data_IF_040560243870
#
_entry.id   IF_040560243870
#
_cell.length_a   1.000
_cell.length_b   1.000
_cell.length_c   1.000
_cell.angle_alpha   90.00
_cell.angle_beta   90.00
_cell.angle_gamma   90.00
#
_symmetry.space_group_name_H-M   'P 1'
#
loop_
_entity.id
_entity.type
_entity.pdbx_description
1 polymer ?
#
# COMPACT_ATOMS: atom_id res chain seq x y z
N UNK A 1 1.41 5.76 -29.07
CA UNK A 1 2.67 5.58 -28.10
C UNK A 1 3.28 6.26 -28.00
N UNK A 2 3.73 6.46 -26.79
CA UNK A 2 4.69 7.43 -26.15
C UNK A 2 6.29 6.46 -26.32
N UNK A 3 7.33 7.54 -26.56
CA UNK A 3 8.51 7.04 -26.49
C UNK A 3 8.93 6.08 -25.12
N UNK A 4 9.67 5.29 -25.31
CA UNK A 4 10.34 4.89 -24.22
C UNK A 4 11.00 5.51 -23.67
N UNK A 5 11.12 5.01 -22.09
CA UNK A 5 12.07 6.01 -21.70
C UNK A 5 13.79 5.63 -22.07
N UNK A 6 14.55 6.61 -21.92
CA UNK A 6 15.88 6.40 -22.59
C UNK A 6 16.36 5.43 -21.53
N UNK A 7 17.33 4.65 -21.71
CA UNK A 7 18.26 3.71 -21.42
C UNK A 7 18.93 4.64 -20.02
N UNK A 8 19.00 3.82 -18.89
CA UNK A 8 19.74 4.83 -17.53
C UNK A 8 18.78 5.78 -17.27
N UNK A 9 17.20 5.73 -17.44
CA UNK A 9 16.54 7.26 -16.28
C UNK A 9 16.19 6.55 -14.90
N UNK A 10 16.12 7.69 -14.03
CA UNK A 10 16.26 7.17 -12.71
C UNK A 10 14.88 8.36 -12.15
N UNK A 11 14.18 7.69 -11.32
CA UNK A 11 13.28 8.30 -10.77
C UNK A 11 13.13 8.18 -9.20
N UNK A 12 13.14 9.71 -8.59
CA UNK A 12 12.58 10.25 -7.14
C UNK A 12 11.34 10.52 -7.08
N UNK A 13 10.35 9.09 -6.54
CA UNK A 13 9.26 9.39 -5.86
C UNK A 13 9.07 10.14 -4.44
N UNK A 14 8.28 11.34 -4.80
CA UNK A 14 8.03 12.18 -3.40
C UNK A 14 6.23 12.12 -3.11
N UNK A 15 6.08 12.13 -2.08
CA UNK A 15 4.68 11.72 -2.10
C UNK A 15 4.26 11.38 -0.50
N UNK A 16 3.13 10.85 -0.35
CA UNK A 16 2.20 10.19 0.78
C UNK A 16 2.19 8.91 0.86
N UNK A 17 3.30 8.36 1.59
CA UNK A 17 3.03 6.54 2.06
C UNK A 17 1.85 6.16 3.09
N UNK A 18 1.67 5.43 2.35
CA UNK A 18 0.63 4.57 3.30
C UNK A 18 0.47 3.10 3.04
N UNK A 19 -0.39 2.43 4.00
CA UNK A 19 -0.06 0.99 4.37
C UNK A 19 -1.32 0.81 4.06
N UNK A 20 -1.88 -0.44 2.45
CA UNK A 20 -2.91 -0.63 2.59
C UNK A 20 -3.18 -2.08 3.31
N UNK A 21 -4.07 -2.30 4.72
CA UNK A 21 -4.33 -3.24 5.43
C UNK A 21 -5.11 -3.73 4.96
N UNK A 22 -5.37 -5.27 4.60
CA UNK A 22 -6.37 -6.12 4.25
C UNK A 22 -6.55 -7.14 4.99
N UNK A 23 -7.96 -7.09 5.79
CA UNK A 23 -8.58 -8.33 6.51
C UNK A 23 -9.43 -8.99 6.26
N UNK A 24 -9.12 -10.76 6.01
CA UNK A 24 -10.23 -11.66 5.60
C UNK A 24 -10.70 -12.10 7.01
N UNK A 25 -11.72 -12.04 6.20
CA UNK A 25 -12.65 -13.12 7.77
C UNK A 25 -14.08 -13.33 7.05
N UNK A 26 -14.73 -14.48 7.92
CA UNK A 26 -16.02 -14.50 7.59
C UNK A 26 -16.88 -13.97 8.77
N UNK A 27 -18.41 -13.74 8.24
CA UNK A 27 -19.39 -13.03 8.62
C UNK A 27 -19.92 -14.45 8.85
N UNK A 28 -20.88 -14.47 10.25
CA UNK A 28 -21.40 -15.95 10.89
C UNK A 28 -22.63 -14.95 11.75
N UNK A 29 -22.33 -13.51 12.40
CA UNK A 29 -23.65 -13.31 12.83
C UNK A 29 -23.65 -11.46 12.51
N UNK A 30 -25.13 -11.01 13.42
CA UNK A 30 -24.88 -9.39 13.69
C UNK A 30 -24.28 -9.17 14.84
N UNK A 31 -24.18 -7.71 15.34
CA UNK A 31 -23.86 -7.54 16.75
C UNK A 31 -25.04 -7.39 17.64
N UNK A 32 -25.14 -7.51 18.48
CA UNK A 32 -26.27 -7.40 19.66
C UNK A 32 -26.23 -6.00 19.76
N UNK A 33 -25.35 -5.05 19.83
CA UNK A 33 -25.05 -3.34 20.12
C UNK A 33 -25.34 -2.39 19.01
N UNK A 34 -25.59 -2.84 17.73
CA UNK A 34 -25.37 -2.35 16.12
C UNK A 34 -25.75 -3.04 15.32
N UNK A 35 -27.02 -3.05 14.24
CA UNK A 35 -27.12 -3.69 13.14
C UNK A 35 -26.10 -3.87 12.20
N UNK A 36 -25.01 -4.23 12.63
CA UNK A 36 -23.76 -4.22 11.89
C UNK A 36 -23.19 -5.70 11.75
N UNK A 37 -22.67 -6.06 11.11
CA UNK A 37 -22.03 -7.72 10.77
C UNK A 37 -20.73 -7.42 11.93
N UNK A 38 -20.69 -8.70 11.98
CA UNK A 38 -19.03 -8.84 12.81
C UNK A 38 -18.44 -9.92 12.18
N UNK A 39 -17.04 -9.41 11.54
CA UNK A 39 -16.20 -10.01 10.85
C UNK A 39 -15.54 -10.62 12.10
N UNK A 40 -15.13 -12.06 11.66
CA UNK A 40 -13.59 -12.72 12.69
C UNK A 40 -12.89 -12.95 11.45
N UNK A 41 -11.79 -11.90 11.75
CA UNK A 41 -10.39 -11.95 10.75
C UNK A 41 -9.40 -13.21 11.56
N UNK A 42 -9.41 -13.73 10.16
CA UNK A 42 -8.27 -14.73 10.39
C UNK A 42 -7.23 -14.86 9.01
N UNK A 43 -7.16 -13.58 8.44
CA UNK A 43 -6.14 -13.67 7.72
C UNK A 43 -5.79 -11.74 7.52
N UNK A 44 -4.71 -11.45 7.67
CA UNK A 44 -4.37 -10.33 7.26
C UNK A 44 -2.99 -9.87 6.10
N UNK A 45 -3.35 -8.69 5.54
CA UNK A 45 -2.16 -8.89 4.32
C UNK A 45 -2.15 -7.22 4.52
N UNK A 46 -0.50 -6.89 4.44
CA UNK A 46 -0.60 -5.46 4.48
C UNK A 46 -0.13 -5.20 2.84
N UNK A 47 -0.17 -3.91 2.28
CA UNK A 47 0.70 -3.76 1.18
C UNK A 47 0.90 -2.25 1.13
N UNK A 48 2.31 -1.76 -0.01
CA UNK A 48 2.33 -0.73 -0.04
C UNK A 48 1.31 0.18 -0.70
N UNK A 49 0.72 1.29 -0.36
CA UNK A 49 -0.22 2.15 -0.56
C UNK A 49 0.30 3.40 -1.30
N UNK A 50 -0.89 4.31 -1.81
CA UNK A 50 0.10 5.31 -2.09
C UNK A 50 1.31 5.65 -2.96
N UNK A 51 2.14 6.78 -2.58
CA UNK A 51 3.14 7.34 -3.08
C UNK A 51 4.52 5.88 -2.83
N UNK A 52 4.07 4.84 -2.20
CA UNK A 52 5.25 3.78 -2.22
C UNK A 52 4.66 2.70 -2.81
N UNK A 53 3.41 2.70 -3.63
CA UNK A 53 3.37 1.71 -4.36
C UNK A 53 3.29 2.36 -6.32
N UNK A 54 3.87 2.98 -5.86
CA UNK A 54 4.21 4.49 -7.37
C UNK A 54 5.74 3.89 -7.54
N UNK A 55 6.45 4.20 -6.99
CA UNK A 55 7.69 3.57 -6.43
C UNK A 55 8.22 1.90 -6.51
N UNK A 56 7.00 1.56 -6.18
CA UNK A 56 7.16 -0.34 -6.07
C UNK A 56 6.90 -0.37 -7.71
N UNK A 57 6.03 -0.02 -8.42
CA UNK A 57 5.92 -0.22 -9.76
C UNK A 57 6.76 0.37 -10.49
N UNK A 58 7.28 1.66 -10.19
CA UNK A 58 8.33 2.19 -11.34
C UNK A 58 9.98 0.83 -10.73
N UNK A 59 9.95 0.48 -9.77
CA UNK A 59 11.04 -0.58 -9.39
C UNK A 59 11.12 -1.25 -10.07
N UNK A 60 9.96 -2.18 -10.45
CA UNK A 60 9.39 -3.46 -11.14
C UNK A 60 9.63 -3.44 -12.62
N UNK A 61 9.46 -2.34 -13.34
CA UNK A 61 9.71 -1.77 -14.73
C UNK A 61 11.44 -2.10 -14.73
N UNK A 62 11.91 -2.15 -13.87
CA UNK A 62 13.53 -1.96 -14.03
C UNK A 62 14.14 -0.61 -13.96
N UNK A 63 13.18 0.40 -13.52
CA UNK A 63 13.66 1.82 -13.09
C UNK A 63 14.72 1.67 -12.10
N UNK A 64 15.75 2.72 -12.15
CA UNK A 64 16.36 2.97 -10.61
C UNK A 64 15.70 3.86 -10.07
N UNK A 65 14.98 3.32 -9.10
CA UNK A 65 13.89 4.48 -8.09
C UNK A 65 14.07 4.20 -6.62
N UNK A 66 14.02 6.09 -6.50
CA UNK A 66 13.96 6.26 -5.32
C UNK A 66 13.14 6.51 -4.66
N UNK A 67 12.58 6.45 -3.19
CA UNK A 67 10.95 6.89 -2.81
C UNK A 67 12.09 8.21 -1.11
N UNK A 68 11.30 9.35 -1.31
CA UNK A 68 11.00 10.19 -0.35
C UNK A 68 9.47 10.05 0.35
N UNK A 69 9.56 10.26 1.49
CA UNK A 69 8.32 9.90 2.21
C UNK A 69 8.43 10.87 3.86
N UNK A 70 7.15 11.45 4.82
CA UNK A 70 7.22 11.37 5.99
C UNK A 70 6.17 10.07 6.34
N UNK A 71 6.20 9.74 7.48
CA UNK A 71 6.28 8.65 8.06
C UNK A 71 5.59 9.05 9.71
N UNK A 72 4.57 8.20 10.20
CA UNK A 72 4.96 8.22 11.46
C UNK A 72 5.34 7.16 12.37
N UNK A 73 6.36 7.46 13.63
CA UNK A 73 6.51 6.30 14.16
C UNK A 73 5.74 5.81 15.06
N UNK A 74 4.90 4.78 14.16
CA UNK A 74 4.34 3.59 15.06
C UNK A 74 3.79 2.76 14.11
N UNK A 75 3.27 1.23 14.94
CA UNK A 75 3.11 0.08 13.64
C UNK A 75 3.21 0.05 12.07
N UNK A 76 2.22 1.47 11.78
CA UNK A 76 2.14 1.13 10.16
C UNK A 76 3.50 2.00 9.41
N UNK A 77 3.56 2.75 10.49
CA UNK A 77 5.12 3.23 9.38
C UNK A 77 6.64 2.70 10.08
N UNK A 78 6.51 1.41 10.62
CA UNK A 78 8.04 1.20 10.69
C UNK A 78 7.88 0.08 9.53
#
# INVERSE_FOLDING_TARGET
>A
MKEPLPSNTSVLVVGDAMLDQYWYGDVDRISPEAPVPVVKVNREEDRLGGAANVALNAQQLGICTGFMSITCDDAPGQ
#
